data_IF_953878180588
#
_entry.id   IF_953878180588
#
_cell.length_a   1.000
_cell.length_b   1.000
_cell.length_c   1.000
_cell.angle_alpha   90.00
_cell.angle_beta   90.00
_cell.angle_gamma   90.00
#
_symmetry.space_group_name_H-M   'P 1'
#
loop_
_entity.id
_entity.type
_entity.pdbx_description
1 polymer ?
#
# COMPACT_ATOMS: atom_id res chain seq x y z
N UNK A 1 23.57 21.84 25.25
CA UNK A 1 25.01 22.95 25.14
C UNK A 1 25.88 22.24 24.94
N UNK A 2 26.89 22.76 24.22
CA UNK A 2 28.39 22.04 23.58
C UNK A 2 28.76 21.47 24.52
N UNK A 3 29.11 20.65 24.45
CA UNK A 3 30.09 20.07 25.52
C UNK A 3 31.53 21.23 25.91
N UNK A 4 30.92 21.99 26.95
CA UNK A 4 32.41 22.91 27.21
C UNK A 4 33.61 21.92 27.24
N UNK A 5 33.83 21.02 27.69
CA UNK A 5 34.58 20.19 27.69
C UNK A 5 35.63 20.02 26.07
N UNK A 6 34.33 19.57 25.51
CA UNK A 6 34.88 19.09 23.79
C UNK A 6 35.78 20.26 22.85
N UNK A 7 34.86 21.54 23.25
CA UNK A 7 35.09 22.86 23.05
C UNK A 7 37.06 23.66 23.29
N UNK A 8 37.01 23.34 24.71
CA UNK A 8 38.47 23.45 25.40
C UNK A 8 39.57 22.57 24.98
N UNK A 9 39.04 21.50 24.95
CA UNK A 9 40.26 20.51 24.58
C UNK A 9 40.42 20.80 22.60
N UNK A 10 39.62 21.27 22.19
CA UNK A 10 39.88 21.93 20.61
C UNK A 10 41.23 22.97 20.58
N UNK A 11 40.29 23.70 21.20
CA UNK A 11 40.94 25.11 21.45
C UNK A 11 42.43 25.21 22.01
N UNK A 12 42.96 24.33 23.02
CA UNK A 12 44.21 24.19 23.87
C UNK A 12 44.77 22.86 23.47
N UNK A 13 44.54 22.08 22.05
CA UNK A 13 45.63 20.99 21.66
C UNK A 13 45.89 20.95 20.06
N UNK A 14 46.79 21.24 19.73
CA UNK A 14 47.39 20.95 18.37
C UNK A 14 46.35 19.94 17.48
N UNK A 15 45.49 20.15 17.19
CA UNK A 15 44.57 19.18 16.27
C UNK A 15 44.60 19.87 15.02
N UNK A 16 44.42 18.83 13.99
CA UNK A 16 45.00 19.13 12.41
C UNK A 16 43.01 19.67 12.25
N UNK A 17 41.68 19.62 12.83
CA UNK A 17 41.01 19.82 12.31
C UNK A 17 39.36 20.34 13.73
N UNK A 18 39.05 21.28 13.30
CA UNK A 18 38.26 21.91 14.59
C UNK A 18 36.64 21.42 14.31
N UNK A 19 36.28 19.82 14.85
CA UNK A 19 34.96 19.32 14.59
C UNK A 19 33.95 20.50 15.71
N UNK A 20 32.69 19.84 15.10
CA UNK A 20 31.53 20.42 15.61
C UNK A 20 30.90 19.83 16.67
N UNK A 21 30.04 19.45 17.98
CA UNK A 21 29.79 18.82 18.56
C UNK A 21 28.50 19.00 18.55
N UNK A 22 27.27 18.28 17.74
CA UNK A 22 25.91 18.57 17.62
C UNK A 22 25.22 17.68 18.41
N UNK A 23 24.19 18.22 19.47
CA UNK A 23 23.18 17.72 20.24
C UNK A 23 21.79 17.23 19.74
N UNK A 24 21.13 16.09 19.63
CA UNK A 24 20.10 16.15 19.22
C UNK A 24 18.83 15.31 20.30
N UNK A 25 17.48 16.00 20.47
CA UNK A 25 16.60 15.46 21.11
C UNK A 25 16.42 13.93 20.31
N UNK A 26 16.02 13.25 21.18
CA UNK A 26 15.39 11.71 21.17
C UNK A 26 14.27 11.93 20.95
N UNK A 27 14.21 10.87 19.68
CA UNK A 27 12.78 10.69 18.92
C UNK A 27 12.32 9.36 19.42
N UNK A 28 10.97 9.33 19.99
CA UNK A 28 10.18 8.07 19.63
C UNK A 28 9.02 8.23 18.94
N UNK A 29 8.47 6.89 18.47
CA UNK A 29 7.40 6.87 17.91
C UNK A 29 6.19 6.24 18.60
N UNK A 30 5.46 6.70 18.14
CA UNK A 30 3.93 5.98 19.09
C UNK A 30 4.05 3.80 18.07
N UNK A 31 3.49 3.08 18.72
CA UNK A 31 3.53 1.79 18.74
C UNK A 31 4.57 1.40 18.13
N UNK A 32 5.52 2.03 18.81
CA UNK A 32 7.11 1.13 18.02
C UNK A 32 8.54 1.31 18.95
N UNK A 33 9.39 0.72 19.21
CA UNK A 33 10.57 0.79 19.84
C UNK A 33 11.83 0.82 18.80
N UNK A 34 12.69 1.94 19.44
CA UNK A 34 13.59 2.33 18.94
C UNK A 34 15.22 2.15 19.85
N UNK A 35 14.53 1.05 20.83
CA UNK A 35 16.08 0.65 21.45
C UNK A 35 16.75 -0.65 20.62
N UNK A 36 17.72 -0.40 20.75
CA UNK A 36 18.84 -1.63 19.86
C UNK A 36 18.61 -2.97 20.74
N UNK A 37 18.24 -2.59 21.76
CA UNK A 37 18.41 -4.06 22.97
C UNK A 37 16.90 -4.79 22.87
N UNK A 38 15.81 -4.31 22.65
CA UNK A 38 14.66 -4.62 22.56
C UNK A 38 14.48 -4.92 20.68
N UNK A 39 14.87 -4.53 19.93
CA UNK A 39 14.59 -4.82 18.53
C UNK A 39 16.04 -5.96 18.53
N UNK A 40 16.91 -6.36 19.03
CA UNK A 40 17.48 -7.22 19.12
C UNK A 40 17.00 -8.73 19.49
N UNK A 41 16.17 -8.65 20.89
CA UNK A 41 15.69 -9.65 21.32
C UNK A 41 14.75 -9.81 20.46
N UNK A 42 13.50 -9.14 19.81
CA UNK A 42 12.78 -9.61 18.80
C UNK A 42 12.86 -10.34 17.43
N UNK A 43 14.59 -10.13 17.21
CA UNK A 43 14.83 -10.76 16.09
C UNK A 43 15.38 -12.32 16.98
N UNK A 44 16.75 -12.30 18.02
CA UNK A 44 17.26 -13.46 18.63
C UNK A 44 16.18 -14.53 18.82
N UNK A 45 14.71 -13.92 19.62
CA UNK A 45 13.66 -14.76 20.00
C UNK A 45 12.57 -14.95 18.80
N UNK A 46 12.91 -14.73 17.47
CA UNK A 46 11.81 -14.74 16.30
C UNK A 46 10.91 -14.35 16.00
N UNK A 47 10.05 -13.49 17.41
CA UNK A 47 9.17 -12.51 16.74
C UNK A 47 9.21 -11.94 15.08
N UNK A 48 10.31 -11.63 14.74
CA UNK A 48 10.40 -10.54 13.67
C UNK A 48 11.61 -11.82 12.73
N UNK A 49 11.32 -11.78 10.93
CA UNK A 49 12.38 -12.55 10.30
C UNK A 49 14.13 -12.06 10.50
N UNK A 50 13.80 -10.90 10.91
CA UNK A 50 15.56 -10.27 10.70
C UNK A 50 15.53 -8.45 11.16
N UNK A 51 16.18 -8.11 10.84
CA UNK A 51 16.56 -6.07 10.99
C UNK A 51 16.02 -5.81 10.10
N UNK A 52 15.71 -7.05 8.93
CA UNK A 52 14.93 -6.10 7.83
C UNK A 52 13.49 -6.37 7.75
N UNK A 53 12.83 -7.30 8.59
CA UNK A 53 12.00 -7.30 7.96
C UNK A 53 11.01 -6.03 8.48
N UNK A 54 9.86 -5.68 7.63
CA UNK A 54 9.21 -5.00 6.97
C UNK A 54 8.56 -3.86 8.09
N UNK A 55 8.06 -4.79 9.39
CA UNK A 55 7.48 -4.54 10.20
C UNK A 55 8.51 -3.85 11.48
N UNK A 56 9.43 -3.73 11.33
CA UNK A 56 10.63 -3.02 12.21
C UNK A 56 10.82 -1.55 11.62
N UNK A 57 11.06 -0.56 12.62
CA UNK A 57 11.52 0.89 12.31
C UNK A 57 12.86 0.77 11.97
N UNK A 58 13.86 0.08 11.35
CA UNK A 58 15.54 -0.05 10.96
C UNK A 58 15.15 0.72 9.49
N UNK A 59 16.50 1.41 8.83
CA UNK A 59 15.85 1.80 7.71
C UNK A 59 16.13 0.30 6.54
N UNK A 60 16.80 -0.36 6.67
CA UNK A 60 16.64 -2.05 6.15
C UNK A 60 15.16 -2.07 5.49
N UNK A 61 14.46 -2.46 7.29
CA UNK A 61 12.93 -2.54 6.84
C UNK A 61 12.40 -1.52 5.98
N UNK A 62 12.14 -0.42 6.54
CA UNK A 62 11.19 0.34 5.34
C UNK A 62 12.05 0.65 4.06
N UNK A 63 13.16 0.54 3.82
CA UNK A 63 13.79 0.25 2.67
C UNK A 63 13.14 -1.10 1.74
N UNK A 64 12.95 -2.20 2.36
CA UNK A 64 12.22 -3.68 1.91
C UNK A 64 10.80 -3.49 1.78
N UNK A 65 10.19 -2.33 2.51
CA UNK A 65 8.69 -2.35 2.47
C UNK A 65 8.73 -1.19 1.48
N UNK A 66 9.41 -0.19 1.11
CA UNK A 66 9.12 0.50 -0.03
C UNK A 66 8.94 2.18 -0.04
N UNK A 67 9.54 2.31 1.70
CA UNK A 67 9.63 3.89 2.19
C UNK A 67 10.57 4.23 0.92
N UNK A 68 10.01 5.76 0.32
CA UNK A 68 10.69 6.45 -0.07
C UNK A 68 11.47 7.03 0.81
N UNK A 69 13.33 7.31 0.38
CA UNK A 69 14.14 8.35 1.55
C UNK A 69 13.66 9.39 1.64
N UNK A 70 13.10 10.31 0.14
CA UNK A 70 12.92 11.71 0.97
C UNK A 70 11.41 11.78 1.57
N UNK A 71 10.46 10.78 1.85
CA UNK A 71 9.35 10.44 2.90
C UNK A 71 10.26 10.97 4.15
N UNK A 72 11.00 10.02 4.35
CA UNK A 72 12.00 9.82 5.70
C UNK A 72 12.26 11.43 5.73
N UNK A 73 13.04 11.98 4.85
CA UNK A 73 13.76 13.65 5.07
C UNK A 73 12.48 14.45 5.27
N UNK A 74 11.47 14.52 4.60
CA UNK A 74 10.56 15.33 4.51
C UNK A 74 9.60 15.32 6.18
N UNK A 75 9.48 14.15 6.46
CA UNK A 75 9.05 13.76 8.00
C UNK A 75 10.20 14.35 9.13
N UNK A 76 11.61 13.97 8.84
CA UNK A 76 12.54 14.59 9.59
C UNK A 76 12.73 16.22 9.96
N UNK A 77 12.43 16.65 8.57
CA UNK A 77 12.63 18.33 8.40
C UNK A 77 11.04 18.53 9.09
N UNK A 78 9.69 17.90 9.51
CA UNK A 78 8.52 18.45 10.16
C UNK A 78 8.83 18.23 11.58
N UNK A 79 9.54 17.10 12.11
CA UNK A 79 9.41 17.36 13.20
C UNK A 79 11.21 17.54 13.72
N UNK A 80 10.97 19.28 13.98
CA UNK A 80 12.29 20.15 14.35
C UNK A 80 12.49 19.09 15.45
N UNK A 81 14.02 18.59 15.30
CA UNK A 81 14.94 18.27 16.18
C UNK A 81 15.10 18.87 17.37
N UNK A 82 15.38 19.95 17.30
CA UNK A 82 15.89 21.47 18.15
C UNK A 82 15.59 21.13 19.01
N UNK A 83 14.71 20.69 19.88
CA UNK A 83 14.27 21.04 21.40
C UNK A 83 15.03 19.68 22.34
N UNK A 84 15.71 20.46 22.98
CA UNK A 84 15.80 19.80 24.62
C UNK A 84 14.70 18.62 25.19
N UNK A 85 14.94 17.44 24.86
CA UNK A 85 13.55 16.92 25.41
C UNK A 85 13.73 15.50 24.46
N UNK A 86 12.88 14.58 25.31
CA UNK A 86 12.28 13.13 24.70
C UNK A 86 11.15 13.81 23.71
N UNK A 87 11.21 14.03 22.42
CA UNK A 87 10.08 13.93 21.48
C UNK A 87 9.47 12.53 21.30
N UNK A 88 7.87 12.60 21.22
CA UNK A 88 7.39 11.68 20.43
C UNK A 88 6.52 12.04 19.07
N UNK A 89 6.69 11.12 18.49
CA UNK A 89 6.07 11.50 17.04
C UNK A 89 4.96 10.52 17.02
N UNK A 90 3.79 10.75 15.79
CA UNK A 90 2.90 10.02 15.67
C UNK A 90 3.13 9.05 14.59
N UNK A 91 3.74 7.92 14.45
CA UNK A 91 3.56 7.11 13.00
C UNK A 91 3.13 7.51 12.06
N UNK A 92 2.15 7.74 11.95
CA UNK A 92 0.93 8.13 11.22
C UNK A 92 1.42 9.47 10.23
N UNK A 93 2.55 10.24 10.93
CA UNK A 93 3.09 11.49 10.24
C UNK A 93 3.81 10.80 9.39
N UNK A 94 4.85 10.09 9.39
CA UNK A 94 6.08 9.47 8.76
C UNK A 94 5.08 9.31 7.74
N UNK A 95 3.86 8.35 8.35
CA UNK A 95 2.77 7.46 6.53
C UNK A 95 2.54 8.42 5.83
N UNK A 96 2.51 9.47 6.57
CA UNK A 96 1.62 10.91 5.76
C UNK A 96 3.00 11.28 4.94
N UNK A 97 3.92 11.84 4.89
CA UNK A 97 4.93 12.64 4.03
C UNK A 97 5.21 11.28 2.85
N UNK A 98 5.62 9.95 3.43
CA UNK A 98 5.60 8.88 2.48
C UNK A 98 4.70 8.81 1.23
N UNK A 99 3.41 8.78 2.10
CA UNK A 99 2.34 8.89 0.85
C UNK A 99 2.18 10.11 -0.16
N UNK A 100 2.27 11.04 0.65
CA UNK A 100 2.62 12.29 -0.39
C UNK A 100 3.50 12.50 -1.59
N UNK A 101 4.37 12.10 -0.97
CA UNK A 101 6.07 11.64 -1.80
C UNK A 101 5.09 10.38 -3.28
N UNK A 102 4.19 8.91 -2.76
CA UNK A 102 4.02 8.17 -3.66
C UNK A 102 3.09 8.80 -3.85
N UNK A 103 2.06 9.77 -3.91
CA UNK A 103 1.20 10.10 -4.57
C UNK A 103 1.48 10.53 -6.09
N UNK A 104 2.87 11.19 -5.97
CA UNK A 104 3.17 11.83 -7.16
C UNK A 104 4.06 11.19 -7.94
N UNK A 105 4.91 10.10 -7.48
CA UNK A 105 5.78 9.23 -7.99
C UNK A 105 5.26 7.97 -8.52
N UNK A 106 4.71 7.29 -7.57
CA UNK A 106 4.05 5.83 -8.05
C UNK A 106 3.10 5.47 -9.14
N UNK A 107 3.56 4.67 -9.88
CA UNK A 107 2.96 4.46 -11.61
C UNK A 107 1.53 3.60 -10.80
N UNK A 108 0.59 3.97 -11.30
CA UNK A 108 -0.96 3.17 -10.84
C UNK A 108 -0.65 1.77 -11.86
N UNK A 109 -0.78 0.69 -11.12
CA UNK A 109 -0.90 -0.92 -11.74
C UNK A 109 -2.50 -1.44 -11.20
N UNK A 110 -2.60 -2.34 -11.60
CA UNK A 110 -3.86 -3.50 -11.60
C UNK A 110 -3.23 -4.19 -10.89
N UNK A 111 -3.87 -4.79 -9.93
CA UNK A 111 -4.00 -5.63 -9.01
C UNK A 111 -5.38 -6.28 -8.55
N UNK A 112 -5.64 -7.44 -8.20
CA UNK A 112 -6.62 -8.18 -7.26
C UNK A 112 -5.91 -9.12 -6.15
N UNK A 113 -6.23 -8.32 -4.87
CA UNK A 113 -5.77 -9.30 -3.97
C UNK A 113 -6.95 -10.57 -3.32
N UNK A 114 -7.85 -10.62 -3.71
CA UNK A 114 -9.05 -11.52 -3.05
C UNK A 114 -9.79 -11.73 -4.58
N UNK A 115 -9.10 -12.61 -5.70
CA UNK A 115 -10.12 -12.56 -6.82
C UNK A 115 -11.17 -13.17 -7.23
N UNK A 116 -12.10 -12.90 -7.71
CA UNK A 116 -13.68 -13.14 -7.90
C UNK A 116 -13.53 -13.25 -9.53
N UNK A 117 -14.08 -14.00 -10.05
CA UNK A 117 -14.44 -14.45 -11.40
C UNK A 117 -15.45 -13.64 -12.06
N UNK A 118 -15.36 -12.85 -13.15
CA UNK A 118 -16.16 -12.10 -13.82
C UNK A 118 -16.28 -13.22 -15.21
N UNK A 119 -17.24 -13.27 -15.90
CA UNK A 119 -17.46 -13.55 -17.01
C UNK A 119 -18.68 -12.63 -18.10
N UNK A 120 -18.16 -11.81 -18.87
CA UNK A 120 -18.90 -10.88 -19.42
C UNK A 120 -19.44 -12.16 -20.79
N UNK A 121 -21.02 -11.84 -20.64
CA UNK A 121 -21.35 -12.97 -21.41
C UNK A 121 -21.58 -12.74 -22.82
N UNK A 122 -21.71 -12.10 -23.01
CA UNK A 122 -21.90 -10.69 -24.30
C UNK A 122 -21.00 -9.84 -24.81
N UNK A 123 -19.40 -10.40 -24.29
CA UNK A 123 -18.34 -10.31 -25.28
C UNK A 123 -18.06 -11.46 -25.99
N UNK A 124 -17.40 -10.87 -27.20
CA UNK A 124 -17.16 -12.54 -28.23
C UNK A 124 -16.03 -13.20 -27.44
N UNK A 125 -16.22 -14.19 -27.79
CA UNK A 125 -15.29 -15.81 -27.33
C UNK A 125 -13.87 -15.17 -28.15
N UNK A 126 -12.60 -15.26 -27.27
CA UNK A 126 -11.40 -15.03 -28.25
C UNK A 126 -10.89 -13.86 -28.40
N UNK A 127 -11.97 -13.00 -28.52
CA UNK A 127 -11.45 -12.02 -28.58
C UNK A 127 -10.40 -11.08 -27.20
N UNK A 128 -9.48 -10.35 -27.93
CA UNK A 128 -8.48 -9.84 -26.71
C UNK A 128 -8.07 -8.00 -27.37
N UNK A 129 -8.87 -6.99 -26.68
CA UNK A 129 -8.60 -5.99 -26.74
C UNK A 129 -7.36 -5.20 -25.86
N UNK A 130 -6.76 -4.30 -25.90
CA UNK A 130 -5.70 -3.55 -25.74
C UNK A 130 -6.57 -1.99 -25.02
N UNK A 131 -6.75 -1.85 -23.45
CA UNK A 131 -7.29 -0.87 -23.11
C UNK A 131 -6.32 -0.04 -22.43
N UNK A 132 -6.25 1.23 -22.76
CA UNK A 132 -4.97 2.27 -22.56
C UNK A 132 -5.27 2.59 -21.27
N UNK A 133 -4.61 2.75 -20.38
CA UNK A 133 -4.38 2.97 -18.95
C UNK A 133 -3.24 3.99 -18.60
N UNK A 134 -3.28 5.18 -18.29
CA UNK A 134 -2.54 5.88 -17.74
C UNK A 134 -1.75 5.74 -16.56
N UNK A 135 -0.42 5.74 -16.61
CA UNK A 135 0.62 5.13 -15.37
C UNK A 135 0.54 6.23 -14.11
N UNK A 136 0.46 7.25 -14.43
CA UNK A 136 0.10 8.65 -13.26
C UNK A 136 -0.33 9.92 -13.49
N UNK A 137 -1.57 10.08 -13.17
CA UNK A 137 -2.50 11.05 -13.36
C UNK A 137 -2.22 11.62 -12.36
N UNK A 138 -0.85 12.21 -12.15
CA UNK A 138 -0.16 13.38 -11.26
C UNK A 138 0.97 13.73 -12.43
N UNK A 139 1.54 12.95 -12.92
CA UNK A 139 2.17 12.85 -13.82
C UNK A 139 2.17 12.44 -15.69
N UNK A 140 2.03 13.76 -16.21
CA UNK A 140 2.04 13.06 -17.56
C UNK A 140 2.81 12.25 -18.57
N UNK A 141 3.83 12.93 -17.98
CA UNK A 141 5.42 12.20 -18.66
C UNK A 141 5.34 10.58 -18.54
N UNK A 142 4.96 10.22 -17.12
CA UNK A 142 4.55 8.82 -16.89
C UNK A 142 4.55 8.02 -18.28
N UNK A 143 3.25 9.03 -18.90
CA UNK A 143 2.47 8.00 -20.39
C UNK A 143 1.62 7.10 -19.53
N UNK A 144 1.04 6.16 -20.99
CA UNK A 144 0.14 5.48 -20.87
C UNK A 144 0.91 4.07 -20.90
N UNK A 145 0.30 2.71 -20.54
CA UNK A 145 0.26 1.24 -20.57
C UNK A 145 -1.13 0.80 -21.39
N UNK A 146 -1.08 -0.25 -21.87
CA UNK A 146 -1.92 -1.09 -22.69
C UNK A 146 -1.72 -1.76 -21.69
N UNK A 147 -3.68 -2.53 -21.10
CA UNK A 147 -3.64 -3.73 -20.27
C UNK A 147 -4.77 -4.22 -21.45
N UNK A 148 -4.40 -5.98 -21.53
CA UNK A 148 -5.48 -6.65 -21.97
C UNK A 148 -6.84 -7.10 -21.23
N UNK A 149 -7.81 -6.43 -21.95
CA UNK A 149 -8.89 -6.95 -22.21
C UNK A 149 -9.94 -8.13 -22.49
N UNK A 150 -10.09 -8.65 -21.82
CA UNK A 150 -11.19 -10.49 -22.37
C UNK A 150 -12.73 -10.44 -21.84
N UNK A 151 -12.92 -11.63 -22.47
CA UNK A 151 -14.49 -11.69 -21.80
C UNK A 151 -13.90 -12.28 -20.23
N UNK A 152 -13.28 -13.05 -20.04
CA UNK A 152 -13.17 -13.15 -18.28
C UNK A 152 -12.50 -12.42 -17.78
N UNK A 153 -12.87 -11.91 -16.77
CA UNK A 153 -11.92 -11.09 -15.83
C UNK A 153 -11.94 -11.44 -14.26
N UNK A 154 -10.96 -10.83 -13.20
CA UNK A 154 -10.70 -11.34 -12.50
C UNK A 154 -11.30 -10.12 -11.85
N UNK A 155 -12.31 -9.55 -10.28
CA UNK A 155 -12.29 -8.24 -9.72
C UNK A 155 -11.72 -8.75 -8.12
N UNK A 156 -12.42 -7.87 -7.40
CA UNK A 156 -12.29 -7.69 -5.84
C UNK A 156 -13.32 -8.32 -5.74
N UNK A 157 -13.34 -9.34 -4.80
CA UNK A 157 -14.53 -10.11 -4.17
C UNK A 157 -15.20 -9.44 -2.94
N UNK A 158 -14.36 -8.08 -2.59
CA UNK A 158 -15.00 -7.02 -1.79
C UNK A 158 -15.98 -6.37 -2.88
N UNK A 159 -15.43 -5.62 -3.78
CA UNK A 159 -16.39 -5.19 -5.23
C UNK A 159 -17.78 -5.57 -5.56
N UNK A 160 -17.98 -7.11 -4.81
CA UNK A 160 -19.29 -7.81 -4.86
C UNK A 160 -20.28 -7.63 -3.68
N UNK A 161 -21.35 -7.70 -3.95
CA UNK A 161 -22.57 -8.16 -2.81
C UNK A 161 -23.64 -8.73 -3.62
N UNK A 162 -23.73 -9.66 -2.97
CA UNK A 162 -25.48 -10.59 -3.56
C UNK A 162 -26.36 -9.28 -2.84
N UNK A 163 -26.67 -9.13 -1.81
CA UNK A 163 -27.88 -8.91 -0.62
C UNK A 163 -26.59 -7.20 -0.17
N UNK A 164 -26.90 -6.49 -1.11
CA UNK A 164 -26.20 -4.93 -0.74
C UNK A 164 -27.23 -4.06 0.26
N UNK A 165 -26.21 -3.51 1.13
CA UNK A 165 -27.52 -2.35 2.01
C UNK A 165 -27.19 -1.47 1.06
N UNK A 166 -28.19 -0.33 1.72
CA UNK A 166 -28.51 1.04 0.66
C UNK A 166 -27.20 2.01 0.56
N UNK A 167 -25.89 1.67 1.53
CA UNK A 167 -24.78 3.00 1.24
C UNK A 167 -23.84 1.72 0.05
N UNK A 168 -24.24 0.73 0.16
CA UNK A 168 -22.83 -0.05 -1.08
C UNK A 168 -23.13 0.33 -2.26
N UNK A 169 -22.52 1.01 -3.12
CA UNK A 169 -22.72 1.56 -4.80
C UNK A 169 -21.67 0.53 -5.57
N UNK A 170 -21.08 -0.73 -4.92
CA UNK A 170 -20.32 -1.30 -5.81
C UNK A 170 -21.39 -2.74 -6.52
N UNK A 171 -20.59 -3.52 -7.10
CA UNK A 171 -21.30 -4.75 -8.18
C UNK A 171 -22.68 -4.81 -7.12
N UNK A 172 -23.43 -5.44 -7.66
CA UNK A 172 -24.55 -6.58 -7.01
C UNK A 172 -25.28 -7.05 -8.20
N UNK A 173 -26.45 -7.97 -7.99
CA UNK A 173 -27.26 -8.08 -8.78
C UNK A 173 -27.81 -6.81 -9.72
N UNK A 174 -28.15 -6.82 -11.01
CA UNK A 174 -28.79 -5.95 -11.95
C UNK A 174 -28.28 -4.76 -11.21
N UNK A 175 -27.26 -4.35 -10.83
CA UNK A 175 -26.27 -3.02 -11.11
C UNK A 175 -25.02 -2.69 -11.53
N UNK A 176 -25.11 -1.42 -12.31
CA UNK A 176 -24.33 -1.09 -13.25
C UNK A 176 -23.01 -0.52 -12.51
N UNK A 177 -21.80 -0.88 -12.92
CA UNK A 177 -20.83 -0.38 -12.52
C UNK A 177 -19.99 0.09 -13.86
N UNK A 178 -18.89 0.89 -13.53
CA UNK A 178 -17.46 1.17 -14.42
C UNK A 178 -16.27 0.17 -14.10
N UNK A 179 -16.32 -0.53 -15.59
CA UNK A 179 -14.76 -1.10 -15.60
C UNK A 179 -13.65 -0.14 -15.92
N UNK A 180 -12.98 0.05 -14.85
CA UNK A 180 -11.46 0.98 -15.23
C UNK A 180 -10.79 1.29 -16.64
N UNK A 181 -11.23 2.24 -17.52
CA UNK A 181 -10.66 2.48 -18.81
C UNK A 181 -11.45 1.72 -19.69
N UNK A 182 -12.43 1.12 -19.41
CA UNK A 182 -12.81 -0.23 -20.31
C UNK A 182 -14.54 0.16 -20.19
N UNK A 183 -15.33 -0.72 -19.58
CA UNK A 183 -16.86 -0.89 -20.20
C UNK A 183 -17.53 -0.24 -19.14
N UNK A 184 -18.98 -0.08 -19.01
CA UNK A 184 -20.13 -0.84 -18.22
C UNK A 184 -19.97 -1.50 -17.94
N UNK A 185 -20.38 -2.41 -16.91
CA UNK A 185 -21.06 -3.95 -16.87
C UNK A 185 -21.82 -3.88 -15.46
N UNK A 186 -23.08 -4.67 -15.83
CA UNK A 186 -24.32 -4.96 -15.33
C UNK A 186 -24.32 -6.27 -14.71
N UNK A 187 -23.90 -7.05 -13.66
CA UNK A 187 -24.11 -8.18 -12.90
C UNK A 187 -25.73 -8.55 -13.52
N UNK A 188 -26.08 -9.88 -14.20
CA UNK A 188 -27.00 -10.49 -14.68
C UNK A 188 -27.34 -11.83 -13.89
N UNK A 189 -26.11 -12.22 -13.28
CA UNK A 189 -26.54 -13.92 -12.74
C UNK A 189 -25.27 -14.33 -11.64
N UNK A 190 -25.75 -15.07 -10.46
CA UNK A 190 -24.60 -15.27 -9.23
C UNK A 190 -24.41 -16.51 -9.55
N UNK A 191 -22.78 -17.21 -9.61
CA UNK A 191 -22.96 -18.70 -9.49
C UNK A 191 -22.38 -18.88 -8.89
N UNK A 192 -23.04 -19.88 -7.58
CA UNK A 192 -22.25 -20.86 -6.04
C UNK A 192 -21.58 -21.87 -6.27
N UNK A 193 -20.66 -22.42 -5.49
CA UNK A 193 -20.31 -23.24 -5.50
C UNK A 193 -21.50 -24.26 -4.92
N UNK A 194 -20.91 -25.78 -4.51
CA UNK A 194 -21.88 -26.80 -3.67
C UNK A 194 -21.77 -26.41 -1.98
N UNK A 195 -20.90 -25.67 -2.02
CA UNK A 195 -20.98 -24.96 -0.10
C UNK A 195 -21.92 -23.44 -0.08
N UNK A 196 -22.68 -22.96 -0.97
CA UNK A 196 -23.13 -21.83 -1.21
C UNK A 196 -22.26 -20.74 -1.40
N UNK A 197 -21.10 -20.75 -1.76
CA UNK A 197 -19.60 -19.57 -1.56
C UNK A 197 -20.12 -19.07 -3.25
N UNK A 198 -19.84 -17.71 -3.88
CA UNK A 198 -19.84 -17.55 -4.66
C UNK A 198 -18.49 -17.50 -5.49
N UNK A 199 -18.44 -18.09 -6.64
CA UNK A 199 -17.32 -18.45 -6.93
C UNK A 199 -17.17 -17.55 -8.75
N UNK A 200 -18.34 -17.17 -9.33
CA UNK A 200 -18.30 -16.50 -10.44
C UNK A 200 -19.41 -15.49 -10.66
N UNK A 201 -19.53 -14.68 -11.28
CA UNK A 201 -20.54 -13.30 -11.21
C UNK A 201 -20.72 -13.58 -13.22
N UNK A 202 -21.91 -13.22 -13.62
CA UNK A 202 -22.05 -13.49 -14.60
C UNK A 202 -22.54 -11.87 -14.98
N UNK A 203 -22.07 -11.31 -16.00
CA UNK A 203 -22.43 -9.67 -16.89
C UNK A 203 -22.43 -9.32 -18.08
N UNK A 204 -23.33 -8.19 -18.53
CA UNK A 204 -23.33 -7.95 -19.85
C UNK A 204 -22.51 -6.95 -19.32
N UNK A 205 -22.13 -6.32 -20.91
CA UNK A 205 -20.97 -5.22 -21.12
C UNK A 205 -21.97 -4.19 -22.09
N UNK A 206 -21.78 -3.17 -21.73
CA UNK A 206 -22.12 -2.17 -23.07
C UNK A 206 -21.49 -1.53 -24.00
N UNK A 207 -21.69 -2.08 -25.28
CA UNK A 207 -20.29 -1.80 -25.99
C UNK A 207 -20.21 -0.03 -26.42
N UNK A 208 -21.30 0.70 -25.87
CA UNK A 208 -20.84 1.75 -26.49
C UNK A 208 -20.03 2.52 -25.28
N UNK A 209 -20.04 2.37 -24.68
CA UNK A 209 -19.45 2.95 -22.98
C UNK A 209 -17.46 2.89 -23.10
N UNK A 210 -17.01 2.39 -24.18
CA UNK A 210 -15.45 2.32 -24.33
C UNK A 210 -14.90 3.62 -23.60
N UNK A 211 -13.70 2.92 -22.58
CA UNK A 211 -13.01 4.35 -22.27
C UNK A 211 -13.86 4.56 -20.94
N UNK A 212 -14.89 4.28 -20.50
CA UNK A 212 -15.70 4.53 -19.54
C UNK A 212 -16.33 6.29 -19.49
N UNK A 213 -17.13 6.27 -20.65
CA UNK A 213 -18.28 7.32 -20.71
C UNK A 213 -19.21 6.55 -21.52
N UNK A 214 -20.56 7.12 -20.98
CA UNK A 214 -22.02 6.70 -22.21
C UNK A 214 -22.16 7.80 -23.03
N UNK A 215 -22.87 7.45 -23.81
CA UNK A 215 -23.69 8.34 -24.75
C UNK A 215 -24.47 8.97 -24.72
N UNK A 216 -25.81 8.38 -23.23
CA UNK A 216 -26.65 8.96 -22.97
C UNK A 216 -26.34 9.69 -21.46
N UNK A 217 -25.12 9.98 -21.50
CA UNK A 217 -24.64 11.06 -20.16
C UNK A 217 -24.43 9.99 -18.69
N UNK A 218 -25.07 8.84 -18.98
CA UNK A 218 -25.37 7.95 -17.22
C UNK A 218 -23.66 7.83 -17.11
N UNK A 219 -23.48 7.75 -15.40
CA UNK A 219 -22.68 7.65 -14.74
C UNK A 219 -22.39 7.02 -13.66
N UNK A 220 -22.13 5.61 -13.68
CA UNK A 220 -22.08 4.41 -12.44
C UNK A 220 -21.59 5.15 -11.33
N UNK A 221 -21.97 4.83 -10.58
CA UNK A 221 -21.22 5.21 -8.73
C UNK A 221 -20.11 4.89 -8.65
N UNK A 222 -19.61 3.29 -8.85
CA UNK A 222 -18.48 2.96 -8.88
C UNK A 222 -17.78 2.40 -9.75
N UNK A 223 -16.31 2.65 -9.59
CA UNK A 223 -15.35 2.09 -10.85
C UNK A 223 -14.82 1.27 -10.58
N UNK A 224 -14.48 -0.54 -10.53
CA UNK A 224 -14.05 -1.35 -10.63
C UNK A 224 -11.97 -1.34 -11.02
N UNK A 225 -11.31 -2.00 -10.24
CA UNK A 225 -10.21 -1.89 -11.65
C UNK A 225 -10.07 -3.67 -11.59
N UNK A 226 -9.24 -4.14 -12.29
CA UNK A 226 -10.06 -5.78 -12.90
C UNK A 226 -8.53 -6.14 -13.57
N UNK A 227 -8.48 -7.57 -13.89
CA UNK A 227 -7.84 -8.02 -14.45
C UNK A 227 -8.16 -9.43 -15.56
N UNK A 228 -7.43 -9.57 -17.27
CA UNK A 228 -8.19 -10.06 -17.81
C UNK A 228 -7.39 -11.78 -17.15
N UNK A 229 -8.25 -12.81 -17.19
CA UNK A 229 -8.06 -13.87 -16.43
C UNK A 229 -7.07 -15.00 -17.10
N UNK A 230 -6.62 -14.59 -18.50
CA UNK A 230 -5.55 -15.19 -19.73
C UNK A 230 -4.16 -14.56 -19.26
N UNK A 231 -4.93 -13.04 -18.88
CA UNK A 231 -2.79 -12.40 -18.96
C UNK A 231 -2.65 -12.44 -17.63
N UNK A 232 -3.23 -12.49 -16.54
CA UNK A 232 -3.04 -12.05 -14.93
C UNK A 232 -1.89 -12.95 -14.45
N UNK A 233 -1.06 -12.36 -13.83
CA UNK A 233 0.18 -13.18 -13.06
C UNK A 233 -0.10 -13.60 -11.77
N UNK A 234 0.50 -14.85 -11.35
CA UNK A 234 0.04 -15.30 -9.54
C UNK A 234 0.90 -14.29 -9.07
N UNK A 235 0.76 -13.74 -7.89
CA UNK A 235 1.55 -12.97 -6.93
C UNK A 235 1.16 -13.35 -5.51
N UNK A 236 2.13 -12.93 -4.34
CA UNK A 236 2.08 -13.46 -3.20
C UNK A 236 2.09 -11.66 -2.86
N UNK A 237 1.03 -11.42 -1.97
CA UNK A 237 1.05 -10.02 -0.93
C UNK A 237 1.15 -10.11 0.35
N UNK A 238 2.18 -9.46 1.19
CA UNK A 238 2.12 -8.96 2.22
C UNK A 238 1.82 -7.87 2.60
N UNK A 239 0.63 -7.62 3.78
CA UNK A 239 0.40 -6.79 4.02
C UNK A 239 0.74 -6.45 5.78
N UNK A 240 0.96 -5.52 6.14
CA UNK A 240 1.54 -5.24 7.67
C UNK A 240 0.70 -4.31 8.20
N UNK A 241 0.35 -4.77 9.74
CA UNK A 241 -0.08 -3.83 10.15
C UNK A 241 0.89 -3.57 11.72
N UNK A 242 0.97 -2.76 12.68
CA UNK A 242 1.59 -2.02 13.22
C UNK A 242 2.30 -3.58 14.37
N UNK A 243 3.22 -3.40 14.71
CA UNK A 243 4.40 -4.62 15.37
C UNK A 243 3.18 -4.55 16.57
N UNK A 244 3.28 -3.37 17.44
CA UNK A 244 2.52 -3.47 18.72
C UNK A 244 1.02 -3.33 18.77
N UNK A 245 0.40 -3.17 19.54
CA UNK A 245 -0.91 -2.71 19.78
C UNK A 245 -1.24 -1.70 20.71
N UNK A 246 -0.21 -1.18 21.26
CA UNK A 246 -0.44 -0.20 22.02
C UNK A 246 0.61 1.18 21.48
N UNK A 247 0.27 2.65 22.32
CA UNK A 247 1.08 3.32 21.78
C UNK A 247 2.54 3.49 22.26
N UNK A 248 2.47 2.98 23.58
CA UNK A 248 3.98 3.05 24.12
C UNK A 248 4.25 1.40 24.74
N UNK A 249 4.84 0.84 23.36
CA UNK A 249 5.18 -0.30 24.05
C UNK A 249 6.02 -1.12 25.05
N UNK A 250 5.15 -1.67 26.02
CA UNK A 250 6.51 -2.48 27.12
C UNK A 250 6.23 -1.26 28.58
N UNK A 251 5.39 -0.29 28.56
CA UNK A 251 5.06 0.77 29.53
C UNK A 251 4.96 -0.13 30.60
N UNK A 252 4.14 -0.59 30.70
CA UNK A 252 4.03 -1.71 31.92
C UNK A 252 5.16 -3.02 32.06
N UNK A 253 6.26 -2.93 31.23
CA UNK A 253 7.38 -3.55 31.69
C UNK A 253 7.20 -4.96 30.98
N UNK A 254 6.56 -5.54 30.29
CA UNK A 254 5.87 -6.72 29.45
C UNK A 254 5.78 -5.94 27.98
N UNK A 255 7.13 -5.95 26.96
CA UNK A 255 7.52 -5.41 25.83
C UNK A 255 6.47 -6.67 25.02
N UNK A 256 6.45 -7.76 25.49
CA UNK A 256 5.83 -9.13 24.76
C UNK A 256 4.57 -9.13 24.75
N UNK A 257 4.01 -8.55 25.65
CA UNK A 257 2.31 -8.87 26.23
C UNK A 257 1.53 -7.58 25.11
N UNK A 258 2.48 -6.86 24.35
CA UNK A 258 2.15 -5.62 23.57
C UNK A 258 2.04 -6.26 22.21
N UNK A 259 3.04 -7.22 21.83
CA UNK A 259 2.94 -8.01 20.57
C UNK A 259 1.53 -8.09 19.96
N UNK A 260 1.57 -7.49 18.46
CA UNK A 260 0.05 -7.33 17.88
C UNK A 260 0.44 -8.81 17.08
N UNK A 261 -0.66 -10.07 16.95
CA UNK A 261 -0.58 -11.35 16.76
C UNK A 261 -0.71 -11.14 14.98
N UNK A 262 -1.09 -10.58 14.64
CA UNK A 262 -1.71 -10.15 13.02
C UNK A 262 -1.05 -9.05 12.35
N UNK A 263 0.30 -8.58 13.11
CA UNK A 263 1.04 -8.10 12.33
C UNK A 263 1.15 -7.58 10.91
N UNK A 264 1.43 -8.97 10.63
CA UNK A 264 1.25 -9.70 9.34
C UNK A 264 0.07 -10.56 8.87
N UNK A 265 -0.35 -9.86 7.39
CA UNK A 265 -1.09 -10.54 6.47
C UNK A 265 -0.48 -11.63 5.67
N UNK A 266 -0.43 -12.76 4.96
CA UNK A 266 0.30 -12.94 3.62
C UNK A 266 -1.44 -13.75 2.98
N UNK A 267 -1.09 -12.74 1.59
CA UNK A 267 -2.29 -13.44 0.47
C UNK A 267 -1.68 -14.42 -0.47
N UNK A 268 -1.66 -15.46 -0.39
CA UNK A 268 -1.21 -16.50 -1.68
C UNK A 268 -1.92 -16.41 -3.05
N UNK A 269 -3.15 -15.94 -2.91
CA UNK A 269 -3.81 -16.13 -4.47
C UNK A 269 -4.05 -14.93 -4.71
N UNK A 270 -2.85 -13.71 -4.64
CA UNK A 270 -3.30 -12.25 -5.58
C UNK A 270 -3.11 -12.66 -6.84
N UNK A 271 -3.08 -11.93 -7.79
CA UNK A 271 -3.30 -11.92 -9.27
C UNK A 271 -2.76 -10.40 -9.60
N UNK A 272 -1.54 -9.76 -10.42
CA UNK A 272 -1.18 -8.30 -11.35
C UNK A 272 -1.34 -8.84 -12.46
N UNK A 273 -0.87 -7.47 -13.35
CA UNK A 273 -0.96 -7.21 -14.24
C UNK A 273 0.23 -7.44 -14.96
N UNK A 274 0.47 -7.84 -16.32
CA UNK A 274 1.41 -8.20 -16.84
C UNK A 274 2.65 -7.35 -16.74
N UNK A 275 2.87 -6.25 -16.48
CA UNK A 275 3.78 -5.30 -16.47
C UNK A 275 4.57 -5.32 -15.32
N UNK A 276 3.92 -5.77 -13.97
CA UNK A 276 4.68 -5.85 -12.50
C UNK A 276 5.47 -6.93 -12.65
N UNK A 277 6.00 -8.01 -13.98
CA UNK A 277 6.81 -8.63 -13.93
C UNK A 277 8.41 -8.33 -14.13
N UNK A 278 8.48 -7.32 -14.57
CA UNK A 278 9.51 -6.33 -14.67
C UNK A 278 9.80 -4.87 -13.91
N UNK A 279 9.02 -5.19 -12.61
CA UNK A 279 9.38 -3.93 -11.61
C UNK A 279 10.05 -4.25 -10.96
N UNK A 280 11.54 -3.42 -10.58
CA UNK A 280 12.85 -3.65 -10.25
C UNK A 280 12.24 -3.58 -8.44
N UNK A 281 12.94 -4.74 -7.67
CA UNK A 281 13.25 -4.48 -6.47
C UNK A 281 13.17 -3.08 -5.56
N UNK A 282 12.54 -2.78 -4.79
CA UNK A 282 12.45 -1.68 -4.10
C UNK A 282 12.05 -0.11 -4.91
N UNK A 283 11.24 -0.61 -5.79
CA UNK A 283 10.25 0.52 -6.88
C UNK A 283 9.04 0.14 -6.29
N UNK A 284 8.14 1.31 -5.49
CA UNK A 284 6.85 1.55 -4.97
C UNK A 284 6.16 1.83 -6.23
N UNK A 285 5.14 1.21 -6.29
CA UNK A 285 4.22 1.20 -7.24
C UNK A 285 2.56 1.41 -6.80
N UNK A 286 1.47 1.74 -7.04
CA UNK A 286 0.41 1.85 -6.44
C UNK A 286 -0.80 1.06 -7.31
N UNK A 287 -1.03 -0.02 -6.10
CA UNK A 287 -2.29 -0.74 -6.42
C UNK A 287 -3.59 0.11 -6.57
N UNK A 288 -3.82 0.14 -7.75
CA UNK A 288 -5.12 0.78 -7.87
C UNK A 288 -6.40 0.74 -6.78
N UNK A 289 -6.75 2.19 -6.02
CA UNK A 289 -7.52 1.38 -4.78
C UNK A 289 -7.43 1.27 -3.41
N UNK A 290 -6.02 0.07 -3.45
CA UNK A 290 -5.55 -0.73 -2.89
C UNK A 290 -4.75 -0.03 -1.54
N UNK A 291 -3.84 0.69 -2.47
CA UNK A 291 -2.46 0.91 -1.95
C UNK A 291 -1.08 1.15 -2.36
N UNK A 292 -0.48 1.70 -1.79
CA UNK A 292 1.48 1.32 -2.46
C UNK A 292 1.98 -0.08 -2.06
N UNK A 293 2.42 -0.50 -2.86
CA UNK A 293 2.89 -1.59 -3.10
C UNK A 293 4.55 -1.82 -3.35
N UNK A 294 5.29 -2.68 -3.05
CA UNK A 294 7.09 -2.96 -3.18
C UNK A 294 6.93 -3.71 -3.57
N UNK A 295 7.89 -4.52 -4.91
CA UNK A 295 8.32 -6.14 -4.89
C UNK A 295 9.27 -6.35 -3.52
N UNK A 296 9.02 -7.29 -3.29
CA UNK A 296 10.48 -7.85 -2.18
C UNK A 296 11.50 -8.89 -2.80
N UNK A 297 12.38 -8.56 -1.93
CA UNK A 297 13.53 -9.88 -2.64
C UNK A 297 13.57 -11.01 -2.87
N UNK A 298 12.55 -11.35 -1.88
CA UNK A 298 11.97 -12.72 -2.25
C UNK A 298 11.74 -13.02 -3.39
N UNK A 299 11.12 -12.38 -4.26
CA UNK A 299 10.64 -12.67 -5.43
C UNK A 299 12.09 -13.58 -6.44
N UNK A 300 10.83 -14.17 -6.99
CA UNK A 300 11.26 -15.31 -7.98
C UNK A 300 10.98 -15.27 -9.55
N UNK A 301 11.17 -15.19 -10.69
CA UNK A 301 10.39 -15.96 -12.00
C UNK A 301 9.72 -16.43 -11.44
N UNK A 302 8.69 -16.63 -11.48
CA UNK A 302 6.95 -17.33 -11.52
C UNK A 302 6.61 -17.23 -9.84
N UNK A 303 7.05 -16.56 -9.22
CA UNK A 303 6.69 -16.17 -7.83
C UNK A 303 7.04 -14.20 -7.57
N UNK A 304 6.02 -13.45 -7.72
CA UNK A 304 5.74 -12.43 -7.79
C UNK A 304 5.83 -12.41 -5.71
N UNK A 305 6.23 -11.64 -5.35
CA UNK A 305 6.27 -11.32 -3.67
C UNK A 305 6.17 -9.81 -3.60
N UNK A 306 4.95 -9.23 -2.93
CA UNK A 306 4.80 -7.91 -2.61
C UNK A 306 4.53 -7.32 -1.55
N UNK A 307 5.42 -6.32 -0.91
CA UNK A 307 5.25 -5.86 0.48
C UNK A 307 4.06 -4.86 0.31
N UNK A 308 3.34 -5.05 1.08
CA UNK A 308 2.50 -3.35 0.74
C UNK A 308 2.85 -2.30 1.98
N UNK A 309 3.70 -1.49 1.14
CA UNK A 309 4.38 -0.06 2.05
C UNK A 309 3.38 0.89 2.70
N UNK A 310 2.22 1.11 2.15
CA UNK A 310 1.46 2.00 3.10
C UNK A 310 -0.32 1.82 2.16
N UNK A 311 -1.35 1.91 3.31
CA UNK A 311 -2.86 2.05 2.64
C UNK A 311 -3.19 3.56 1.76
N UNK A 312 -4.13 3.91 1.25
CA UNK A 312 -4.53 4.86 0.44
C UNK A 312 -5.15 5.86 1.34
N UNK A 313 -5.42 5.28 2.53
CA UNK A 313 -6.13 6.11 3.62
C UNK A 313 -5.31 7.44 4.29
N UNK A 314 -5.24 8.61 4.40
CA UNK A 314 -4.40 9.16 5.24
C UNK A 314 -4.76 9.34 6.58
N UNK A 315 -4.40 8.72 7.64
CA UNK A 315 -4.93 9.26 9.03
C UNK A 315 -4.71 9.98 9.90
N UNK A 316 -3.17 10.61 9.42
CA UNK A 316 -3.21 11.76 9.67
C UNK A 316 -3.31 13.00 9.64
N UNK A 317 -3.97 13.19 8.26
CA UNK A 317 -4.81 14.49 7.44
C UNK A 317 -5.96 14.10 8.48
N UNK A 318 -6.68 13.09 8.87
CA UNK A 318 -7.84 12.87 9.76
C UNK A 318 -7.81 13.29 11.34
N UNK A 319 -6.46 12.79 12.24
CA UNK A 319 -6.19 13.52 13.19
C UNK A 319 -5.93 14.99 13.42
N UNK A 320 -5.74 15.31 12.59
CA UNK A 320 -4.98 17.00 12.56
C UNK A 320 -6.47 17.74 12.10
N UNK A 321 -7.59 16.99 11.34
CA UNK A 321 -8.98 17.85 10.97
C UNK A 321 -9.45 17.84 12.90
N UNK A 322 -9.45 16.82 13.23
CA UNK A 322 -10.17 16.40 14.79
C UNK A 322 -9.20 17.67 15.85
N UNK A 323 -8.16 17.55 15.74
CA UNK A 323 -7.51 18.58 16.95
C UNK A 323 -7.19 19.99 16.47
N UNK A 324 -8.14 20.60 15.06
CA UNK A 324 -8.30 21.49 14.91
C UNK A 324 -9.50 21.96 15.23
N UNK A 325 -10.49 20.81 15.65
CA UNK A 325 -12.12 21.37 16.41
C UNK A 325 -13.15 21.53 14.75
N UNK A 326 -14.02 22.03 15.15
CA UNK A 326 -15.13 22.86 14.49
C UNK A 326 -15.04 24.11 14.22
#
# INVERSE_FOLDING_TARGET
MPSIASDWLIENLPVPSRPHQYEFARLNFTYTVLSKRFLGRLVSEGHVRGWDDPRMPTLSALRRRGFPPEGLRNFLDMVSLGGKGTSAAEIEMLEHEVRDVLNRRALRRFAVLRPLRLVIENYPEGQVEEVEAVNNPEDPSAGTRKVPFARELWIERDDFMEDPPRKFFRLAPGREVRLRNAYFVTCTDVVKDASGEIVELRCAYDPETRGGDAPDGRRPKATLHWLSSEHAVPAQVRIYDRLFTRPDPGADGDLYADLNPNSETVLQECLVEPALTELPVGETVQFERLGYFCPDPDSTPGRLVFNRTLGLRDTWAKLQAQAAGP
#
